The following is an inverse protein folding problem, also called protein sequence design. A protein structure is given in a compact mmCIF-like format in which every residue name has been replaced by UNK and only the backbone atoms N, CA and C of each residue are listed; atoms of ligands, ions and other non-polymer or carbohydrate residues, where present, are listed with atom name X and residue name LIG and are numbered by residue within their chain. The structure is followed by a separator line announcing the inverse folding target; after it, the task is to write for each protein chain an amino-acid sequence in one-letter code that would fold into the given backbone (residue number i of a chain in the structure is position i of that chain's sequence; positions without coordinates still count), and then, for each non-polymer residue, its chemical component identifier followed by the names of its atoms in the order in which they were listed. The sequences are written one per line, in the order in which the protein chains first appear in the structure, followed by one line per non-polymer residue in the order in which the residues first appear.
data_IF_262169189422
#
_entry.id   IF_262169189422
#
_cell.length_a   1.000
_cell.length_b   1.000
_cell.length_c   1.000
_cell.angle_alpha   90.00
_cell.angle_beta   90.00
_cell.angle_gamma   90.00
#
_symmetry.space_group_name_H-M   'P 1'
#
loop_
_entity.id
_entity.type
_entity.pdbx_description
1 polymer ?
#
# COMPACT_ATOMS: atom_id res chain seq x y z
N UNK A 1 -7.87 -2.15 -3.93
CA UNK A 1 -8.83 -1.09 -4.56
C UNK A 1 -9.74 -2.12 -5.50
N UNK A 2 -10.79 -2.67 -5.95
CA UNK A 2 -11.74 -3.50 -6.87
C UNK A 2 -12.29 -2.60 -7.69
N UNK A 3 -12.56 -2.86 -8.84
CA UNK A 3 -13.42 -2.41 -9.85
C UNK A 3 -14.55 -3.02 -10.32
N UNK A 4 -15.73 -2.65 -9.87
CA UNK A 4 -16.71 -3.75 -10.69
C UNK A 4 -17.36 -3.09 -12.20
N UNK A 5 -17.87 -4.20 -12.44
CA UNK A 5 -18.24 -3.97 -14.29
C UNK A 5 -19.49 -2.53 -14.62
N UNK A 6 -19.62 -2.06 -13.54
CA UNK A 6 -20.87 -1.01 -13.49
C UNK A 6 -19.92 0.05 -12.67
N UNK A 7 -18.47 -0.17 -12.94
CA UNK A 7 -17.73 1.57 -12.60
C UNK A 7 -18.14 1.95 -11.21
N UNK A 8 -18.41 0.97 -10.15
CA UNK A 8 -17.64 0.99 -8.77
C UNK A 8 -16.91 0.39 -8.44
N UNK A 9 -16.39 1.58 -7.43
CA UNK A 9 -14.85 1.19 -6.47
C UNK A 9 -15.04 1.07 -5.02
N UNK A 10 -14.49 -0.56 -4.92
CA UNK A 10 -14.63 -0.43 -3.74
C UNK A 10 -13.07 -0.57 -3.20
N UNK A 11 -12.74 -0.86 -1.95
CA UNK A 11 -11.97 -1.01 -1.53
C UNK A 11 -11.99 -2.46 -0.25
N UNK A 12 -11.14 -3.36 -0.04
CA UNK A 12 -11.26 -4.45 0.71
C UNK A 12 -9.66 -4.10 1.39
N UNK A 13 -9.95 -3.80 2.33
CA UNK A 13 -8.65 -3.84 3.51
C UNK A 13 -8.51 -5.06 4.53
N UNK A 14 -7.02 -5.27 4.67
CA UNK A 14 -7.55 -6.58 5.31
C UNK A 14 -6.07 -6.06 6.47
N UNK A 15 -6.75 -5.38 7.46
CA UNK A 15 -5.77 -5.51 8.51
C UNK A 15 -4.77 -6.36 9.28
N UNK A 16 -3.27 -6.82 8.83
CA UNK A 16 -2.48 -7.34 9.56
C UNK A 16 -1.18 -6.89 8.99
N UNK A 17 -0.67 -7.66 9.94
CA UNK A 17 1.06 -7.35 10.24
C UNK A 17 1.76 -8.57 9.67
N UNK A 18 1.26 -9.46 9.81
CA UNK A 18 1.71 -11.04 9.85
C UNK A 18 1.92 -11.12 8.41
N UNK A 19 2.78 -12.06 7.86
CA UNK A 19 3.34 -12.25 6.55
C UNK A 19 1.90 -13.41 6.22
N UNK A 20 1.90 -12.79 4.61
CA UNK A 20 0.75 -13.21 4.08
C UNK A 20 1.08 -13.40 2.56
N UNK A 21 0.20 -14.55 2.03
CA UNK A 21 0.64 -15.04 0.63
C UNK A 21 -1.23 -14.52 0.36
N UNK A 22 -0.76 -13.77 -0.96
CA UNK A 22 -2.56 -13.10 -1.76
C UNK A 22 -2.36 -14.11 -3.02
N UNK A 23 -3.33 -14.69 -3.08
CA UNK A 23 -3.48 -15.95 -4.15
C UNK A 23 -4.30 -15.44 -5.00
N UNK A 24 -4.31 -15.24 -6.20
CA UNK A 24 -5.23 -15.05 -7.27
C UNK A 24 -5.29 -16.25 -8.48
N UNK A 25 -6.51 -16.70 -8.62
CA UNK A 25 -6.57 -18.04 -9.45
C UNK A 25 -7.70 -17.44 -10.67
N UNK A 26 -7.94 -18.07 -11.55
CA UNK A 26 -8.83 -17.95 -12.51
C UNK A 26 -8.57 -19.60 -12.57
N UNK A 27 -10.18 -20.45 -12.34
CA UNK A 27 -10.85 -21.88 -12.83
C UNK A 27 -11.68 -21.46 -13.37
N UNK A 28 -11.87 -21.85 -14.53
CA UNK A 28 -12.85 -22.12 -15.24
C UNK A 28 -13.84 -21.22 -15.72
N UNK A 29 -13.07 -19.60 -15.73
CA UNK A 29 -13.85 -18.30 -15.63
C UNK A 29 -14.02 -17.98 -14.25
N UNK A 30 -14.32 -19.04 -13.33
CA UNK A 30 -14.18 -18.29 -11.54
C UNK A 30 -13.03 -17.78 -11.07
N UNK A 31 -13.56 -16.38 -11.05
CA UNK A 31 -11.96 -15.60 -10.26
C UNK A 31 -12.06 -15.86 -8.70
N UNK A 32 -10.99 -16.15 -7.87
CA UNK A 32 -10.74 -16.23 -6.51
C UNK A 32 -9.59 -15.28 -5.90
N UNK A 33 -9.48 -15.16 -5.05
CA UNK A 33 -8.77 -14.45 -4.14
C UNK A 33 -8.79 -15.05 -2.71
N UNK A 34 -7.19 -15.72 -2.46
CA UNK A 34 -7.04 -16.19 -1.09
C UNK A 34 -6.49 -15.48 -0.65
N UNK A 35 -6.62 -15.19 0.82
CA UNK A 35 -5.43 -14.62 1.60
C UNK A 35 -4.87 -15.81 2.72
N UNK A 36 -3.83 -16.48 2.49
CA UNK A 36 -3.10 -17.25 3.42
C UNK A 36 -1.99 -16.43 4.87
N UNK A 37 -2.32 -16.43 5.93
CA UNK A 37 -1.76 -15.58 6.49
C UNK A 37 -1.32 -16.50 7.99
N UNK A 38 -0.34 -16.39 8.56
CA UNK A 38 0.65 -17.33 9.40
C UNK A 38 0.26 -16.65 10.81
N UNK A 39 -0.94 -16.99 11.36
CA UNK A 39 -1.60 -16.46 12.58
C UNK A 39 -1.73 -14.94 12.58
N UNK A 40 -3.12 -14.85 13.82
CA UNK A 40 -3.16 -13.58 14.04
C UNK A 40 -4.90 -13.35 13.79
N UNK A 41 -5.55 -12.23 13.40
CA UNK A 41 -6.91 -11.99 13.25
C UNK A 41 -7.10 -11.70 11.90
N UNK A 42 -8.07 -12.13 11.21
CA UNK A 42 -8.63 -11.69 9.36
C UNK A 42 -9.75 -10.98 10.34
N UNK A 43 -9.31 -9.53 10.25
CA UNK A 43 -10.06 -8.17 10.29
C UNK A 43 -10.16 -7.27 9.43
N UNK A 44 -11.32 -8.00 8.45
CA UNK A 44 -11.29 -7.11 6.34
C UNK A 44 -12.07 -6.14 6.73
N UNK A 45 -12.21 -4.66 6.19
CA UNK A 45 -12.50 -3.87 6.15
C UNK A 45 -13.02 -3.65 5.10
N UNK A 46 -14.45 -3.24 4.76
CA UNK A 46 -15.45 -3.66 3.11
C UNK A 46 -15.62 -1.54 3.03
N UNK A 47 -14.70 -0.98 2.05
CA UNK A 47 -15.44 0.32 1.68
C UNK A 47 -16.45 0.20 0.69
N UNK A 48 -17.43 0.26 0.95
CA UNK A 48 -18.63 0.08 -0.53
C UNK A 48 -18.73 1.32 -1.35
N UNK A 49 -18.93 0.79 -2.69
CA UNK A 49 -18.68 1.49 -4.12
C UNK A 49 -19.41 3.01 -4.12
N UNK A 50 -18.35 3.24 -5.01
CA UNK A 50 -18.57 4.86 -5.47
C UNK A 50 -18.11 4.84 -6.59
N UNK A 51 -18.81 5.63 -7.51
CA UNK A 51 -18.41 5.83 -9.10
C UNK A 51 -16.85 6.68 -9.37
N UNK A 52 -16.96 7.28 -7.95
CA UNK A 52 -14.93 7.87 -8.60
C UNK A 52 -14.19 7.37 -7.11
N UNK A 53 -13.15 7.02 -7.64
CA UNK A 53 -11.84 6.27 -6.31
C UNK A 53 -11.73 6.64 -5.82
N UNK A 54 -11.56 8.31 -5.88
CA UNK A 54 -10.95 9.40 -4.97
C UNK A 54 -12.19 8.87 -3.76
N UNK A 55 -13.79 8.72 -3.65
CA UNK A 55 -14.50 8.87 -2.81
C UNK A 55 -14.68 7.46 -1.85
N UNK A 56 -14.26 6.60 -2.79
CA UNK A 56 -13.57 5.19 -1.97
C UNK A 56 -12.57 5.37 -1.02
N UNK A 57 -11.58 6.51 -1.43
CA UNK A 57 -10.28 6.44 -0.58
C UNK A 57 -10.97 7.60 0.63
N UNK A 58 -11.64 8.53 0.38
CA UNK A 58 -12.24 9.14 1.33
C UNK A 58 -12.74 8.70 2.49
N UNK A 59 -13.50 7.31 2.36
CA UNK A 59 -14.24 6.63 2.90
C UNK A 59 -13.33 6.32 3.91
N UNK A 60 -12.52 5.21 3.13
CA UNK A 60 -11.16 4.71 3.61
C UNK A 60 -10.55 5.58 4.68
N UNK A 61 -10.16 6.81 4.67
CA UNK A 61 -9.32 7.77 5.19
C UNK A 61 -10.01 8.72 6.48
N UNK A 62 -11.62 8.80 5.92
CA UNK A 62 -12.28 9.21 6.97
C UNK A 62 -11.74 8.02 8.66
N UNK A 63 -12.19 6.55 8.17
CA UNK A 63 -12.07 5.25 9.16
C UNK A 63 -10.89 5.20 9.50
N UNK A 64 -9.51 5.22 9.02
CA UNK A 64 -8.24 5.25 9.49
C UNK A 64 -7.64 6.29 9.78
N UNK A 65 -8.24 7.73 9.33
CA UNK A 65 -7.17 9.02 9.69
C UNK A 65 -6.56 9.45 8.79
N UNK A 66 -6.22 10.57 8.28
CA UNK A 66 -5.70 11.69 7.05
C UNK A 66 -4.38 11.89 7.46
N UNK A 67 -3.50 11.34 6.94
CA UNK A 67 -1.79 11.23 6.78
C UNK A 67 -1.48 12.69 7.31
N UNK A 68 -0.46 12.55 7.82
CA UNK A 68 -0.10 13.89 8.86
C UNK A 68 0.83 14.54 7.38
N UNK A 69 0.67 15.99 7.41
CA UNK A 69 1.60 16.36 6.15
C UNK A 69 3.27 16.42 6.97
N UNK A 70 4.43 16.04 6.61
CA UNK A 70 5.30 16.03 6.60
C UNK A 70 5.99 17.19 6.18
N UNK A 71 7.36 17.42 6.87
CA UNK A 71 8.44 18.70 6.68
C UNK A 71 8.70 18.49 5.13
N UNK A 72 9.04 19.72 4.63
CA UNK A 72 9.19 20.17 3.25
C UNK A 72 10.37 19.67 2.99
N UNK A 73 11.09 19.66 4.04
CA UNK A 73 12.62 19.14 3.11
C UNK A 73 12.64 17.19 2.74
N UNK A 74 11.33 16.63 4.02
CA UNK A 74 11.35 15.41 3.53
C UNK A 74 10.91 15.17 1.87
N UNK A 75 10.33 16.20 1.09
CA UNK A 75 9.88 16.00 -0.18
C UNK A 75 11.19 16.31 -1.27
N UNK A 76 11.99 16.51 -0.80
CA UNK A 76 13.79 16.36 -1.55
C UNK A 76 14.15 15.22 -1.73
N UNK A 77 15.49 14.94 -2.60
CA UNK A 77 15.74 13.82 -2.68
C UNK A 77 16.70 13.34 -1.71
N UNK A 78 16.62 12.25 -1.21
CA UNK A 78 17.35 11.36 -0.29
C UNK A 78 17.97 10.44 -0.91
N UNK A 79 19.41 10.62 -0.88
CA UNK A 79 20.32 9.32 -1.30
C UNK A 79 21.00 8.52 -0.15
N UNK A 80 20.27 7.30 0.13
CA UNK A 80 20.56 6.33 0.76
C UNK A 80 20.80 4.69 0.02
N UNK A 81 21.65 3.93 0.93
CA UNK A 81 21.85 2.74 0.79
C UNK A 81 22.23 2.32 2.35
N UNK A 82 22.56 0.92 2.48
CA UNK A 82 23.36 0.28 3.42
C UNK A 82 24.56 -0.21 2.58
N UNK A 83 25.74 0.49 3.73
CA UNK A 83 27.14 0.07 3.25
C UNK A 83 27.82 1.45 2.82
N UNK A 84 27.31 2.57 3.53
CA UNK A 84 28.60 3.67 3.69
C UNK A 84 29.16 3.44 4.78
N UNK A 85 30.52 3.11 4.48
CA UNK A 85 31.54 2.66 5.19
C UNK A 85 32.19 3.71 6.31
N UNK A 86 32.66 4.82 5.41
CA UNK A 86 33.47 6.27 6.01
C UNK A 86 32.95 7.42 5.63
N UNK A 87 33.77 8.45 5.19
CA UNK A 87 32.83 9.93 5.01
C UNK A 87 33.78 9.97 3.44
N UNK A 88 35.03 9.36 3.54
CA UNK A 88 36.09 9.39 1.98
C UNK A 88 34.42 8.24 0.87
N UNK A 89 33.99 7.91 1.68
CA UNK A 89 32.89 7.09 0.60
C UNK A 89 31.53 7.52 0.17
N UNK A 90 31.30 8.67 0.96
CA UNK A 90 30.03 9.55 0.91
C UNK A 90 30.81 10.95 0.24
N UNK A 91 31.83 11.00 0.04
CA UNK A 91 32.79 12.03 -0.47
C UNK A 91 32.31 11.73 -2.12
N UNK A 92 32.75 10.52 -2.29
CA UNK A 92 32.79 10.14 -3.68
C UNK A 92 31.83 10.08 -4.43
N UNK A 93 30.88 9.45 -3.50
CA UNK A 93 28.86 9.64 -4.16
C UNK A 93 29.03 11.32 -4.07
N UNK A 94 29.02 12.12 -3.61
CA UNK A 94 28.35 13.74 -3.95
C UNK A 94 29.67 13.68 -5.03
N UNK A 95 30.66 13.10 -5.63
CA UNK A 95 31.78 13.79 -6.32
C UNK A 95 30.77 13.31 -7.32
N UNK A 96 30.10 12.38 -8.12
CA UNK A 96 29.01 11.39 -9.05
C UNK A 96 28.35 12.46 -9.50
N UNK A 97 27.39 13.16 -8.11
CA UNK A 97 26.38 13.19 -8.55
C UNK A 97 26.21 15.31 -8.92
#
# INVERSE_FOLDING_TARGET
MLRERNNLFHINYLRSSNAMDVIKATDAGKHSITYKVIGGIFDFRFFLGEQSPENTLEKMNLYMGRSAIPPFWSFGFHQCRWGYKDVSYLEKVLDNY
#
